data_IF_008158448164
#
_entry.id   IF_008158448164
#
_cell.length_a   1.000
_cell.length_b   1.000
_cell.length_c   1.000
_cell.angle_alpha   90.00
_cell.angle_beta   90.00
_cell.angle_gamma   90.00
#
_symmetry.space_group_name_H-M   'P 1'
#
loop_
_entity.id
_entity.type
_entity.pdbx_description
1 polymer ?
#
# COMPACT_ATOMS: atom_id res chain seq x y z
N UNK A 1 6.96 9.15 22.48
CA UNK A 1 7.28 9.43 20.97
C UNK A 1 6.88 8.17 20.57
N UNK A 2 5.84 8.23 19.18
CA UNK A 2 5.90 7.23 18.51
C UNK A 2 6.05 8.03 17.09
N UNK A 3 6.82 6.57 16.05
CA UNK A 3 7.51 6.60 14.76
C UNK A 3 6.46 6.70 13.64
N UNK A 4 6.63 6.94 12.86
CA UNK A 4 5.95 7.21 12.07
C UNK A 4 5.95 6.31 10.76
N UNK A 5 5.46 5.40 10.63
CA UNK A 5 5.33 4.20 9.18
C UNK A 5 6.00 4.67 8.13
N UNK A 6 5.35 5.58 7.30
CA UNK A 6 5.56 6.69 6.62
C UNK A 6 7.00 6.94 6.22
N UNK A 7 7.39 8.09 6.89
CA UNK A 7 8.69 8.63 7.19
C UNK A 7 9.77 8.92 8.35
N UNK A 8 9.01 7.67 9.10
CA UNK A 8 10.35 8.01 10.23
C UNK A 8 10.40 8.73 11.38
N UNK A 9 9.87 9.79 11.12
CA UNK A 9 9.73 10.75 12.31
C UNK A 9 9.24 10.59 13.22
N UNK A 10 9.61 11.10 14.58
CA UNK A 10 9.34 11.22 15.70
C UNK A 10 7.95 11.98 15.50
N UNK A 11 6.66 11.63 16.07
CA UNK A 11 5.78 12.51 16.20
C UNK A 11 4.98 12.25 18.44
N UNK A 12 4.17 12.68 18.53
CA UNK A 12 3.74 12.95 19.91
C UNK A 12 1.41 12.46 19.36
N UNK A 13 1.88 13.77 18.63
CA UNK A 13 0.45 13.56 18.12
C UNK A 13 0.52 13.31 16.77
N UNK A 14 -1.03 12.33 16.21
CA UNK A 14 -0.74 11.88 14.90
C UNK A 14 -1.83 10.76 14.56
N UNK A 15 -2.60 10.54 13.50
CA UNK A 15 -3.37 9.58 13.40
C UNK A 15 -2.59 8.01 12.82
N UNK A 16 -3.33 7.20 13.90
CA UNK A 16 -3.08 6.17 14.15
C UNK A 16 -1.59 5.80 14.45
N UNK A 17 -0.73 5.19 12.74
CA UNK A 17 0.60 5.01 13.25
C UNK A 17 1.32 6.02 12.68
N UNK A 18 0.82 7.38 12.17
CA UNK A 18 1.44 8.30 11.26
C UNK A 18 1.57 10.26 11.97
N UNK A 19 2.38 10.25 11.34
CA UNK A 19 2.64 11.80 11.45
C UNK A 19 1.28 13.04 11.55
N UNK A 20 1.09 12.23 10.05
CA UNK A 20 0.10 13.57 9.54
C UNK A 20 -0.91 12.62 8.82
N UNK A 21 -1.89 13.38 8.13
CA UNK A 21 -3.06 12.60 7.42
C UNK A 21 -2.21 12.31 6.20
N UNK A 22 -1.28 13.41 5.63
CA UNK A 22 -0.45 13.02 4.07
C UNK A 22 0.55 11.41 4.02
N UNK A 23 0.82 11.74 5.31
CA UNK A 23 1.71 10.29 5.70
C UNK A 23 1.00 8.81 5.60
N UNK A 24 -0.54 9.20 5.86
CA UNK A 24 -1.19 8.25 6.28
C UNK A 24 -2.08 7.82 4.66
N UNK A 25 -2.29 8.74 3.75
CA UNK A 25 -2.60 8.45 2.64
C UNK A 25 -1.42 8.03 1.64
N UNK A 26 -0.50 8.54 1.69
CA UNK A 26 0.84 7.92 1.05
C UNK A 26 1.12 6.60 1.52
N UNK A 27 0.38 5.74 2.79
CA UNK A 27 1.28 4.36 2.92
C UNK A 27 -0.17 4.14 2.33
N UNK A 28 -1.36 4.11 2.17
CA UNK A 28 -2.86 4.16 1.56
C UNK A 28 -2.13 3.52 -0.03
N UNK A 29 -2.02 4.81 -1.11
CA UNK A 29 -1.63 4.76 -2.25
C UNK A 29 -0.32 4.01 -2.68
N UNK A 30 0.63 3.96 -1.53
CA UNK A 30 1.44 2.65 -2.01
C UNK A 30 0.72 0.97 -1.67
N UNK A 31 0.19 0.74 -0.68
CA UNK A 31 -0.37 -0.43 -0.42
C UNK A 31 -1.61 -0.39 -1.91
N UNK A 32 -2.25 -0.07 -2.49
CA UNK A 32 -3.42 0.17 -3.39
C UNK A 32 -2.52 -0.10 -4.83
N UNK A 33 -1.50 0.72 -5.24
CA UNK A 33 -0.01 0.55 -5.92
C UNK A 33 0.40 -1.08 -6.46
N UNK A 34 1.07 -1.18 -5.06
CA UNK A 34 1.68 -2.78 -4.71
C UNK A 34 0.74 -3.46 -5.30
N UNK A 35 -0.84 -3.28 -4.67
CA UNK A 35 -1.84 -4.58 -4.86
C UNK A 35 -2.08 -4.62 -5.96
N UNK A 36 -2.27 -3.56 -6.80
CA UNK A 36 -2.44 -3.09 -8.41
C UNK A 36 -1.31 -4.14 -9.05
N UNK A 37 -0.16 -3.51 -8.97
CA UNK A 37 0.86 -4.19 -9.67
C UNK A 37 1.52 -5.38 -9.56
N UNK A 38 0.77 -6.11 -8.11
CA UNK A 38 1.09 -6.97 -8.05
C UNK A 38 -0.21 -8.23 -8.05
N UNK A 39 -1.15 -7.62 -8.28
CA UNK A 39 -2.26 -8.24 -9.26
C UNK A 39 -1.94 -8.98 -10.20
N UNK A 40 -1.41 -10.59 -9.98
CA UNK A 40 -1.30 -11.28 -10.75
C UNK A 40 -2.48 -12.16 -11.16
N UNK A 41 -3.94 -11.39 -10.69
CA UNK A 41 -4.84 -12.74 -10.54
C UNK A 41 -5.25 -13.07 -12.06
N UNK A 42 -4.91 -14.26 -12.25
CA UNK A 42 -5.98 -15.99 -12.81
C UNK A 42 -6.37 -15.56 -14.00
N UNK A 43 -6.30 -14.63 -14.50
CA UNK A 43 -6.56 -14.56 -16.06
C UNK A 43 -5.80 -14.59 -17.25
N UNK A 44 -4.54 -14.27 -16.80
CA UNK A 44 -3.24 -14.67 -17.88
C UNK A 44 -3.73 -16.09 -18.36
N UNK A 45 -4.27 -16.29 -18.95
CA UNK A 45 -3.99 -17.61 -20.25
C UNK A 45 -4.74 -18.44 -19.86
N UNK A 46 -6.10 -18.55 -19.76
CA UNK A 46 -7.01 -19.67 -20.24
C UNK A 46 -6.72 -19.28 -22.09
N UNK A 47 -5.23 -19.70 -22.17
CA UNK A 47 -5.30 -20.22 -23.75
C UNK A 47 -5.88 -21.74 -23.92
N UNK A 48 -7.55 -21.89 -24.18
CA UNK A 48 -7.72 -23.20 -24.86
C UNK A 48 -7.13 -23.65 -25.90
N UNK A 49 -6.49 -24.03 -25.88
CA UNK A 49 -5.79 -25.57 -26.45
C UNK A 49 -6.98 -26.40 -26.84
N UNK A 50 -7.32 -26.20 -27.62
CA UNK A 50 -8.73 -27.10 -28.56
C UNK A 50 -7.64 -28.11 -29.46
N UNK A 51 -8.00 -29.66 -29.28
CA UNK A 51 -7.89 -30.49 -30.08
C UNK A 51 -8.85 -30.64 -31.09
#
# INVERSE_FOLDING_TARGET
MKKCKNCAKDYEVGIKDFCSDECFKEDIEKRVKVATENDVSHTRKISRDYP
#
